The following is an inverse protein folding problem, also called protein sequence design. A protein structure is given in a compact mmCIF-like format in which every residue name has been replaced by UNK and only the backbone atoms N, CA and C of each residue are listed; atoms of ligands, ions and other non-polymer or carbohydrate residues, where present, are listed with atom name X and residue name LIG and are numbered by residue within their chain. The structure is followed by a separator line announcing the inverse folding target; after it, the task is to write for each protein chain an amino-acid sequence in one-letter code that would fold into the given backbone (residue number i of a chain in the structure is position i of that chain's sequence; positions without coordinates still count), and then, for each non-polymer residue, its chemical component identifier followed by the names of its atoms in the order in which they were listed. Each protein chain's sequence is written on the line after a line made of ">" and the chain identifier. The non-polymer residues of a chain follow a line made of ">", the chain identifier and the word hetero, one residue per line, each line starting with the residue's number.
data_IF_288029187136
#
_entry.id   IF_288029187136
#
_cell.length_a   1.000
_cell.length_b   1.000
_cell.length_c   1.000
_cell.angle_alpha   90.00
_cell.angle_beta   90.00
_cell.angle_gamma   90.00
#
_symmetry.space_group_name_H-M   'P 1'
#
loop_
_entity.id
_entity.type
_entity.pdbx_description
1 polymer ?
#
# COMPACT_ATOMS: atom_id res chain seq x y z
N UNK A 1 26.53 10.29 16.42
CA UNK A 1 26.08 10.46 15.01
C UNK A 1 24.11 10.05 15.11
N UNK A 2 23.57 10.94 14.71
CA UNK A 2 22.12 11.28 14.65
C UNK A 2 21.34 10.08 13.45
N UNK A 3 20.89 9.23 13.76
CA UNK A 3 20.21 8.62 12.82
C UNK A 3 19.42 9.38 11.74
N UNK A 4 19.89 9.61 10.44
CA UNK A 4 18.94 10.35 9.87
C UNK A 4 17.73 9.73 9.13
N UNK A 5 16.87 10.82 8.00
CA UNK A 5 15.64 9.92 8.00
C UNK A 5 16.20 8.75 6.65
N UNK A 6 17.60 8.71 6.12
CA UNK A 6 18.00 8.00 4.79
C UNK A 6 18.25 6.49 5.74
N UNK A 7 18.87 6.79 7.16
CA UNK A 7 19.23 5.49 7.83
C UNK A 7 17.70 4.64 8.15
N UNK A 8 16.48 5.29 8.98
CA UNK A 8 15.02 4.98 8.65
C UNK A 8 14.78 3.96 8.06
N UNK A 9 14.76 4.84 6.64
CA UNK A 9 14.29 4.19 5.39
C UNK A 9 14.70 3.14 5.04
N UNK A 10 16.07 2.70 5.33
CA UNK A 10 16.99 1.83 4.79
C UNK A 10 16.40 0.54 5.86
N UNK A 11 16.93 0.65 7.16
CA UNK A 11 16.22 -0.04 8.10
C UNK A 11 15.28 -0.52 8.20
N UNK A 12 14.02 0.40 7.20
CA UNK A 12 12.50 -0.40 6.92
C UNK A 12 12.47 -1.04 5.73
N UNK A 13 13.54 -1.00 4.97
CA UNK A 13 13.83 -1.58 3.26
C UNK A 13 14.48 -2.61 3.87
N UNK A 14 15.05 -3.23 4.94
CA UNK A 14 15.87 -4.88 5.57
C UNK A 14 14.21 -5.37 6.29
N UNK A 15 13.55 -4.60 6.78
CA UNK A 15 12.47 -4.94 7.65
C UNK A 15 11.88 -5.33 6.02
N UNK A 16 11.39 -5.04 5.32
CA UNK A 16 10.87 -5.26 3.90
C UNK A 16 10.81 -6.75 3.62
N UNK A 17 12.62 -6.66 3.32
CA UNK A 17 13.06 -7.58 2.23
C UNK A 17 12.95 -9.11 3.27
N UNK A 18 13.04 -8.95 4.68
CA UNK A 18 12.85 -9.94 5.66
C UNK A 18 11.25 -10.04 6.39
N UNK A 19 10.58 -9.53 5.33
CA UNK A 19 9.39 -9.64 5.90
C UNK A 19 8.46 -9.48 7.48
N UNK A 20 9.39 -8.44 7.97
CA UNK A 20 9.12 -7.81 9.21
C UNK A 20 8.28 -7.33 9.78
N UNK A 21 7.34 -6.64 8.97
CA UNK A 21 6.39 -5.89 9.54
C UNK A 21 6.36 -5.36 10.35
N UNK A 22 5.98 -5.44 11.75
CA UNK A 22 6.53 -5.64 13.12
C UNK A 22 7.60 -4.27 13.04
N UNK A 23 8.85 -5.02 12.60
CA UNK A 23 9.40 -3.99 13.29
C UNK A 23 9.54 -2.85 12.20
N UNK A 24 9.15 -3.12 11.30
CA UNK A 24 8.98 -1.98 10.07
C UNK A 24 7.96 -0.77 10.73
N UNK A 25 7.06 -1.44 11.20
CA UNK A 25 6.15 -0.27 12.05
C UNK A 25 7.03 0.50 13.40
N UNK A 26 7.39 -0.19 13.94
CA UNK A 26 8.49 0.61 14.93
C UNK A 26 9.13 0.65 14.67
N UNK A 27 9.95 0.95 13.33
CA UNK A 27 10.93 1.40 13.37
C UNK A 27 11.11 3.01 12.91
N UNK A 28 9.38 3.06 11.94
CA UNK A 28 8.48 4.14 11.64
C UNK A 28 8.21 4.62 12.32
N UNK A 29 7.38 4.05 13.61
CA UNK A 29 7.14 4.93 14.95
C UNK A 29 7.95 5.55 15.16
N UNK A 30 9.43 5.17 15.79
CA UNK A 30 10.49 5.96 16.02
C UNK A 30 10.94 6.67 15.18
N UNK A 31 10.60 6.72 13.86
CA UNK A 31 11.45 8.20 13.11
C UNK A 31 10.33 9.32 13.16
N UNK A 32 9.34 9.06 13.87
CA UNK A 32 8.22 9.51 13.32
C UNK A 32 7.73 10.41 15.11
N UNK A 33 8.53 9.65 15.91
CA UNK A 33 8.70 10.32 17.80
C UNK A 33 9.72 11.37 17.35
N UNK A 34 10.60 11.00 16.65
CA UNK A 34 11.67 12.15 16.62
C UNK A 34 11.49 13.26 15.29
N UNK A 35 10.56 13.55 15.35
CA UNK A 35 10.03 14.82 14.43
C UNK A 35 10.48 14.33 12.73
N UNK A 36 11.09 13.55 12.63
CA UNK A 36 11.48 13.47 11.09
C UNK A 36 9.81 12.96 10.08
N UNK A 37 9.74 13.58 9.48
CA UNK A 37 8.31 13.23 8.57
C UNK A 37 8.74 11.74 7.71
N UNK A 38 7.57 11.17 8.35
CA UNK A 38 7.08 10.18 7.48
C UNK A 38 7.51 10.37 5.69
N UNK A 39 9.05 10.36 4.83
CA UNK A 39 8.73 10.44 3.80
C UNK A 39 7.91 8.98 3.02
N UNK A 40 7.20 9.34 2.12
CA UNK A 40 6.72 8.89 0.83
C UNK A 40 7.44 7.62 1.02
N UNK A 41 8.45 6.86 0.86
CA UNK A 41 9.82 5.99 0.56
C UNK A 41 9.43 5.28 1.55
N UNK A 42 9.32 5.58 3.15
CA UNK A 42 9.51 5.20 4.28
C UNK A 42 8.15 3.87 4.42
N UNK A 43 6.82 4.97 4.00
CA UNK A 43 5.27 4.77 3.90
C UNK A 43 5.50 3.42 2.98
N UNK A 44 5.84 3.31 1.80
CA UNK A 44 6.20 2.15 0.73
C UNK A 44 6.60 1.47 1.36
N UNK A 45 7.67 1.22 1.76
CA UNK A 45 8.57 0.05 2.56
C UNK A 45 8.26 -0.96 3.57
N UNK A 46 7.14 0.36 4.60
CA UNK A 46 6.30 -0.85 5.82
C UNK A 46 4.86 -1.28 5.17
N UNK A 47 4.64 -0.30 4.17
CA UNK A 47 3.35 -1.17 3.02
C UNK A 47 4.06 -2.49 2.32
N UNK A 48 5.22 -2.29 1.99
CA UNK A 48 5.29 -3.64 1.04
C UNK A 48 6.08 -4.81 2.16
N UNK A 49 6.50 -4.52 3.54
CA UNK A 49 7.03 -5.20 4.67
C UNK A 49 5.59 -6.22 5.24
N UNK A 50 4.51 -5.41 4.86
CA UNK A 50 2.86 -5.89 5.54
C UNK A 50 2.53 -6.40 4.17
N UNK A 51 2.51 -6.64 2.92
CA UNK A 51 2.49 -7.18 2.01
C UNK A 51 2.79 -8.78 1.68
N UNK A 52 4.17 -8.54 1.82
CA UNK A 52 5.09 -10.04 2.04
C UNK A 52 4.76 -10.85 3.00
N UNK A 53 3.97 -10.36 4.24
CA UNK A 53 4.03 -10.60 5.93
C UNK A 53 2.50 -11.05 5.87
N UNK A 54 1.44 -11.19 4.56
CA UNK A 54 0.02 -11.19 4.29
C UNK A 54 -0.53 -11.08 5.48
N UNK A 55 0.09 -9.49 5.97
CA UNK A 55 -0.82 -8.84 7.26
C UNK A 55 -1.40 -7.96 6.51
N UNK A 56 -2.55 -7.73 5.77
CA UNK A 56 -3.54 -7.06 5.12
C UNK A 56 -4.21 -5.89 6.60
N UNK A 57 -4.40 -6.73 7.24
CA UNK A 57 -5.57 -5.82 8.49
C UNK A 57 -4.25 -4.70 9.15
N UNK A 58 -3.36 -4.73 9.37
CA UNK A 58 -2.40 -4.16 9.87
C UNK A 58 -1.58 -2.93 8.82
N UNK A 59 -1.26 -3.43 7.88
CA UNK A 59 -1.33 -2.18 6.76
C UNK A 59 -2.49 -1.23 6.49
N UNK A 60 -3.76 -1.81 6.64
CA UNK A 60 -5.33 -0.87 6.39
C UNK A 60 -5.03 0.11 7.73
N UNK A 61 -4.69 -0.39 8.95
CA UNK A 61 -4.68 0.20 10.39
C UNK A 61 -3.28 1.50 9.73
N UNK A 62 -2.28 1.08 9.60
CA UNK A 62 -0.98 1.48 9.04
C UNK A 62 -1.71 3.15 7.86
N UNK A 63 -2.28 2.98 6.82
CA UNK A 63 -2.96 3.81 5.63
C UNK A 63 -3.53 4.48 6.51
N UNK A 64 -4.90 3.85 7.67
CA UNK A 64 -5.45 5.11 8.41
C UNK A 64 -4.91 6.04 8.93
N UNK A 65 -3.73 5.74 10.01
CA UNK A 65 -2.81 6.14 10.77
C UNK A 65 -1.90 7.13 9.96
N UNK A 66 -1.67 6.73 8.78
CA UNK A 66 -0.74 7.83 8.42
C UNK A 66 -1.93 9.29 7.47
N UNK A 67 -2.97 8.57 6.91
CA UNK A 67 -3.90 9.79 6.63
C UNK A 67 -4.18 10.62 7.96
N UNK A 68 -4.16 10.04 9.09
CA UNK A 68 -4.97 11.66 9.90
C UNK A 68 -3.82 11.85 10.92
N UNK A 69 -2.40 11.86 9.82
CA UNK A 69 -0.94 12.12 10.15
C UNK A 69 -0.45 13.02 9.06
N UNK A 70 -1.59 13.59 8.31
CA UNK A 70 -1.70 14.25 7.09
C UNK A 70 -0.14 13.73 6.11
N UNK A 71 0.12 12.44 6.22
CA UNK A 71 0.85 12.07 5.16
C UNK A 71 0.19 11.05 3.88
N UNK A 72 -0.06 11.44 2.99
CA UNK A 72 -0.53 10.98 1.77
C UNK A 72 0.17 9.47 1.65
N UNK A 73 -0.33 8.18 1.23
CA UNK A 73 0.36 6.89 1.44
C UNK A 73 0.54 7.18 -0.45
N UNK A 74 1.54 6.67 -1.12
CA UNK A 74 1.81 6.40 -2.53
C UNK A 74 0.68 5.56 -3.38
N UNK A 75 0.81 5.39 -4.73
CA UNK A 75 -0.18 4.83 -5.27
C UNK A 75 1.08 3.34 -5.49
N UNK A 76 2.20 3.35 -5.49
CA UNK A 76 2.61 2.10 -4.79
C UNK A 76 2.49 1.99 -3.91
N UNK A 77 2.31 2.12 -3.24
CA UNK A 77 1.98 1.35 -1.46
C UNK A 77 1.07 0.70 -1.09
N UNK A 78 -0.07 1.29 -2.08
CA UNK A 78 -1.81 0.94 -1.72
C UNK A 78 -1.90 0.27 -2.86
N UNK A 79 -0.97 0.00 -3.97
CA UNK A 79 -0.95 -1.22 -5.26
C UNK A 79 -0.47 -2.61 -4.55
N UNK A 80 0.85 -2.54 -3.76
CA UNK A 80 0.91 -3.56 -3.19
C UNK A 80 0.27 -3.82 -2.12
N UNK A 81 -0.22 -3.11 -1.34
CA UNK A 81 -1.39 -3.66 -0.36
C UNK A 81 -2.67 -4.33 -1.34
N UNK A 82 -3.27 -3.79 -1.99
CA UNK A 82 -3.75 -4.35 -2.85
C UNK A 82 -3.62 -5.98 -3.34
N UNK A 83 -2.64 -6.02 -3.75
CA UNK A 83 -1.68 -7.02 -4.28
C UNK A 83 -1.88 -8.03 -2.68
N UNK A 84 -1.13 -7.46 -1.70
CA UNK A 84 -1.00 -8.33 -0.53
C UNK A 84 -2.72 -8.86 -0.38
N UNK A 85 -3.62 -7.63 -0.31
CA UNK A 85 -5.08 -8.99 -0.12
C UNK A 85 -5.61 -9.64 -1.75
N UNK A 86 -5.12 -9.85 -2.58
CA UNK A 86 -5.35 -10.34 -3.89
C UNK A 86 -4.54 -11.82 -3.13
N UNK A 87 -3.37 -11.80 -2.68
CA UNK A 87 -3.05 -12.61 -2.31
C UNK A 87 -3.34 -13.96 -1.06
N UNK A 88 -3.53 -12.90 -0.29
CA UNK A 88 -4.59 -13.51 0.68
C UNK A 88 -6.06 -14.03 0.50
N UNK A 89 -6.25 -14.12 -0.53
CA UNK A 89 -7.54 -14.11 -1.09
C UNK A 89 -9.04 -13.26 -0.97
N UNK A 90 -8.66 -12.26 -0.02
CA UNK A 90 -9.43 -10.78 -0.06
C UNK A 90 -9.56 -9.86 -0.92
N UNK A 91 -9.94 -10.15 -2.11
CA UNK A 91 -10.72 -9.58 -2.91
C UNK A 91 -11.84 -8.57 -2.58
N UNK A 92 -12.33 -8.39 -1.80
CA UNK A 92 -12.99 -7.16 -1.56
C UNK A 92 -12.50 -6.26 -0.54
N UNK A 93 -11.28 -6.62 0.08
CA UNK A 93 -10.35 -5.74 0.76
C UNK A 93 -9.43 -5.00 -0.32
N UNK A 94 -8.79 -5.62 -1.39
CA UNK A 94 -8.39 -5.33 -2.57
C UNK A 94 -9.25 -4.41 -3.21
N UNK A 95 -10.69 -4.12 -3.47
CA UNK A 95 -11.27 -3.12 -3.98
C UNK A 95 -11.73 -1.93 -2.97
N UNK A 96 -11.77 -2.53 -2.03
CA UNK A 96 -12.06 -0.89 -0.72
C UNK A 96 -10.57 -0.16 -0.66
N UNK A 97 -9.60 -0.80 -1.09
CA UNK A 97 -7.95 0.28 -1.35
C UNK A 97 -8.47 0.94 -2.52
N UNK A 98 -9.22 0.19 -3.87
CA UNK A 98 -9.20 0.54 -5.34
C UNK A 98 -10.11 1.93 -5.14
N UNK A 99 -11.29 1.94 -4.38
CA UNK A 99 -12.07 2.51 -3.94
C UNK A 99 -11.37 3.88 -3.37
N UNK A 100 -10.66 3.71 -2.31
CA UNK A 100 -9.70 4.95 -1.54
C UNK A 100 -9.11 5.51 -2.96
N UNK A 101 -8.53 4.93 -3.55
CA UNK A 101 -7.19 5.66 -4.68
C UNK A 101 -8.38 6.21 -5.11
N UNK A 102 -9.98 5.73 -5.66
CA UNK A 102 -10.36 6.87 -6.67
C UNK A 102 -11.26 7.88 -5.83
N UNK A 103 -11.71 7.70 -4.91
CA UNK A 103 -11.83 9.00 -3.57
C UNK A 103 -10.99 9.81 -3.18
N UNK A 104 -9.74 9.37 -3.26
CA UNK A 104 -8.53 10.18 -2.99
C UNK A 104 -7.91 11.02 -4.62
N UNK A 105 -8.71 11.18 -5.35
CA UNK A 105 -8.52 11.21 -6.99
C UNK A 105 -7.22 10.84 -7.36
N UNK A 106 -6.46 9.70 -6.82
CA UNK A 106 -5.68 9.27 -7.57
C UNK A 106 -5.14 8.89 -8.71
N UNK A 107 -4.21 9.13 -9.27
CA UNK A 107 -3.93 8.35 -10.51
C UNK A 107 -3.81 6.78 -10.19
N UNK A 108 -5.10 5.75 -10.87
CA UNK A 108 -4.97 4.47 -10.77
C UNK A 108 -4.73 3.83 -12.17
N UNK A 109 -3.60 3.76 -12.14
CA UNK A 109 -2.38 3.44 -13.86
C UNK A 109 -3.05 2.10 -14.13
N UNK A 110 -2.94 1.31 -15.09
CA UNK A 110 -2.76 -0.15 -15.45
C UNK A 110 -2.18 -1.00 -14.20
N UNK A 111 -1.30 -0.55 -13.75
CA UNK A 111 -0.59 -1.68 -13.07
C UNK A 111 -1.61 -1.19 -11.38
N UNK A 112 -2.39 -0.68 -11.19
CA UNK A 112 -3.41 -1.07 -9.96
C UNK A 112 -4.52 -1.83 -10.43
N UNK A 113 -4.93 -1.69 -11.72
CA UNK A 113 -6.09 -2.35 -12.49
C UNK A 113 -5.44 -3.78 -12.22
N UNK A 114 -4.36 -4.13 -12.84
CA UNK A 114 -4.00 -5.24 -13.19
C UNK A 114 -3.70 -6.18 -11.86
N UNK A 115 -3.20 -5.28 -10.47
CA UNK A 115 -3.37 -6.21 -9.51
C UNK A 115 -4.40 -6.34 -8.78
N UNK A 116 -5.80 -5.84 -9.12
CA UNK A 116 -7.37 -5.91 -8.47
C UNK A 116 -7.72 -6.95 -9.39
N UNK A 117 -7.18 -7.33 -10.77
CA UNK A 117 -7.88 -8.28 -11.65
C UNK A 117 -7.14 -9.57 -11.52
N UNK A 118 -5.68 -9.35 -10.79
CA UNK A 118 -5.15 -11.08 -10.45
C UNK A 118 -5.58 -11.19 -8.98
N UNK A 119 -5.83 -10.04 -8.09
CA UNK A 119 -6.12 -10.63 -6.80
C UNK A 119 -7.47 -10.95 -6.72
N UNK A 120 -8.11 -11.72 -7.71
CA UNK A 120 -9.66 -11.53 -8.11
C UNK A 120 -9.65 -12.92 -8.90
N UNK A 121 -9.68 -14.24 -8.77
CA UNK A 121 -9.06 -14.92 -9.75
C UNK A 121 -10.36 -15.68 -10.37
N UNK A 122 -11.99 -15.46 -8.99
CA UNK A 122 -12.80 -15.86 -8.74
C UNK A 122 -14.11 -15.01 -9.74
N UNK A 123 -14.19 -13.99 -9.49
CA UNK A 123 -14.80 -13.11 -10.04
C UNK A 123 -15.08 -12.56 -11.49
N UNK A 124 -15.03 -12.94 -12.45
CA UNK A 124 -14.38 -12.40 -13.76
C UNK A 124 -15.43 -11.23 -13.91
N UNK A 125 -16.65 -11.56 -13.34
CA UNK A 125 -17.93 -10.48 -13.58
C UNK A 125 -17.32 -8.91 -12.99
N UNK A 126 -16.81 -8.79 -12.14
CA UNK A 126 -16.59 -7.99 -11.70
C UNK A 126 -15.11 -7.48 -12.02
N UNK A 127 -14.28 -8.43 -12.43
CA UNK A 127 -13.53 -7.60 -13.25
C UNK A 127 -13.99 -7.40 -15.21
N UNK A 128 -14.56 -7.70 -15.11
CA UNK A 128 -15.25 -7.42 -16.43
C UNK A 128 -16.22 -5.89 -16.85
N UNK A 129 -16.72 -5.19 -15.54
CA UNK A 129 -16.77 -4.26 -14.87
C UNK A 129 -15.96 -3.02 -14.63
N UNK A 130 -15.02 -3.71 -14.31
CA UNK A 130 -13.50 -3.11 -14.03
C UNK A 130 -12.92 -2.67 -15.32
N UNK A 131 -12.63 -3.48 -16.21
CA UNK A 131 -12.06 -3.15 -17.57
C UNK A 131 -12.90 -2.35 -18.44
N UNK A 132 -14.78 -2.43 -17.90
CA UNK A 132 -15.02 -1.33 -18.59
C UNK A 132 -15.08 -0.28 -17.90
N UNK A 133 -14.64 0.34 -17.20
CA UNK A 133 -14.47 1.42 -16.14
C UNK A 133 -13.28 2.17 -16.64
N UNK A 134 -12.06 0.98 -17.26
CA UNK A 134 -11.02 1.38 -17.07
C UNK A 134 -11.37 1.92 -19.10
N UNK A 135 -11.51 1.24 -19.65
CA UNK A 135 -11.78 1.17 -20.81
C UNK A 135 -12.38 2.93 -21.37
N UNK A 136 -13.62 3.60 -20.33
CA UNK A 136 -13.85 4.61 -19.86
C UNK A 136 -13.52 5.58 -19.48
N UNK A 137 -12.36 5.18 -19.11
CA UNK A 137 -11.29 6.33 -18.15
C UNK A 137 -10.15 6.64 -19.45
N UNK A 138 -10.00 6.29 -20.66
CA UNK A 138 -9.52 6.93 -21.16
C UNK A 138 -8.45 7.22 -21.15
N UNK A 139 -7.22 6.39 -20.49
CA UNK A 139 -5.69 6.68 -20.17
C UNK A 139 -4.96 6.70 -21.95
N UNK A 140 -5.25 7.44 -22.48
CA UNK A 140 -4.06 8.25 -23.72
C UNK A 140 -2.64 7.40 -23.15
#
# INVERSE_FOLDING_TARGET
>A
MAPSANTYVAAINACKTGSQWLRAVAVFSDMRRRGLKGNIKACGAAIGAFGKGAQWEAAARFISDMRTTRVEPDHIALGTLMGACGDAGRWQQAFQVLEWMQVWRMEVNSFIYNVAINACPAQWRHADRLLWHMRRTRIE
#
